data_IF_308875683099
#
_entry.id   IF_308875683099
#
_cell.length_a   1.000
_cell.length_b   1.000
_cell.length_c   1.000
_cell.angle_alpha   90.00
_cell.angle_beta   90.00
_cell.angle_gamma   90.00
#
_symmetry.space_group_name_H-M   'P 1'
#
loop_
_entity.id
_entity.type
_entity.pdbx_description
1 polymer ?
#
# COMPACT_ATOMS: atom_id res chain seq x y z
N UNK A 1 14.41 8.96 -19.06
CA UNK A 1 13.51 8.84 -17.50
C UNK A 1 12.71 9.53 -18.06
N UNK A 2 11.28 9.07 -18.32
CA UNK A 2 9.81 9.66 -18.35
C UNK A 2 9.65 10.38 -17.22
N UNK A 3 9.55 11.82 -17.41
CA UNK A 3 9.15 12.56 -16.46
C UNK A 3 8.19 12.61 -15.75
N UNK A 4 7.43 12.94 -14.30
CA UNK A 4 6.11 12.57 -13.97
C UNK A 4 4.89 12.95 -15.21
N UNK A 5 4.14 11.88 -15.27
CA UNK A 5 2.96 12.36 -16.08
C UNK A 5 2.34 13.81 -15.69
N UNK A 6 2.64 15.17 -16.17
CA UNK A 6 2.08 16.37 -15.40
C UNK A 6 0.41 16.12 -15.62
N UNK A 7 0.39 17.12 -14.39
CA UNK A 7 -1.63 17.28 -13.73
C UNK A 7 -1.97 17.50 -15.29
N UNK A 8 -1.87 17.63 -16.48
CA UNK A 8 -2.42 18.01 -17.77
C UNK A 8 -3.22 16.31 -17.83
N UNK A 9 -2.42 15.27 -18.07
CA UNK A 9 -2.62 13.70 -18.27
C UNK A 9 -3.74 13.36 -17.31
N UNK A 10 -3.39 13.50 -16.06
CA UNK A 10 -4.57 13.44 -14.78
C UNK A 10 -5.49 14.09 -14.98
N UNK A 11 -5.79 15.45 -15.45
CA UNK A 11 -6.95 15.52 -15.88
C UNK A 11 -8.18 15.66 -16.93
N UNK A 12 -6.76 15.37 -18.27
CA UNK A 12 -7.59 14.64 -19.36
C UNK A 12 -8.17 13.27 -19.18
N UNK A 13 -7.67 12.41 -18.44
CA UNK A 13 -8.02 11.03 -17.82
C UNK A 13 -9.56 11.23 -17.27
N UNK A 14 -9.39 12.27 -16.28
CA UNK A 14 -10.71 12.61 -15.40
C UNK A 14 -11.84 13.21 -16.19
N UNK A 15 -11.62 14.05 -17.14
CA UNK A 15 -12.53 14.48 -17.79
C UNK A 15 -13.00 13.54 -18.40
N UNK A 16 -12.41 12.44 -19.69
CA UNK A 16 -13.02 11.78 -20.26
C UNK A 16 -13.46 10.52 -19.63
N UNK A 17 -13.28 9.92 -18.32
CA UNK A 17 -13.98 9.29 -17.45
C UNK A 17 -15.33 10.15 -16.96
N UNK A 18 -15.31 11.38 -16.33
CA UNK A 18 -16.38 12.38 -16.16
C UNK A 18 -17.69 12.75 -17.24
N UNK A 19 -16.93 12.46 -18.28
CA UNK A 19 -18.25 12.39 -19.62
C UNK A 19 -18.91 11.56 -20.14
N UNK A 20 -18.07 10.08 -19.69
CA UNK A 20 -18.33 8.95 -19.89
C UNK A 20 -19.73 8.61 -19.10
N UNK A 21 -19.14 8.75 -17.50
CA UNK A 21 -20.04 8.71 -16.52
C UNK A 21 -21.71 9.41 -16.50
N UNK A 22 -20.86 10.89 -16.75
CA UNK A 22 -22.34 11.95 -17.09
C UNK A 22 -23.14 11.09 -18.40
N UNK A 23 -22.68 10.82 -19.16
CA UNK A 23 -23.40 9.94 -20.50
C UNK A 23 -24.27 9.05 -20.25
N UNK A 24 -23.64 7.95 -18.57
CA UNK A 24 -24.50 6.78 -18.12
C UNK A 24 -25.55 7.34 -17.06
N UNK A 25 -25.85 8.68 -16.78
CA UNK A 25 -26.80 8.91 -16.21
C UNK A 25 -26.09 9.50 -14.81
N UNK A 26 -25.11 9.36 -14.64
CA UNK A 26 -24.15 9.81 -13.10
C UNK A 26 -24.15 11.36 -13.54
N UNK A 27 -24.35 11.93 -12.11
CA UNK A 27 -23.75 13.59 -12.06
C UNK A 27 -22.74 13.42 -11.22
N UNK A 28 -21.67 14.11 -11.47
CA UNK A 28 -20.37 14.87 -11.32
C UNK A 28 -20.11 15.43 -11.31
N UNK A 29 -19.32 15.58 -9.45
CA UNK A 29 -18.93 17.20 -9.05
C UNK A 29 -17.56 16.87 -9.42
N UNK A 30 -16.46 17.98 -9.21
CA UNK A 30 -15.32 18.13 -8.79
C UNK A 30 -15.36 18.84 -7.69
N UNK A 31 -14.58 18.10 -6.50
CA UNK A 31 -13.99 18.55 -5.11
C UNK A 31 -12.92 19.51 -5.49
N UNK A 32 -12.97 20.48 -4.60
CA UNK A 32 -12.11 21.46 -4.77
C UNK A 32 -10.82 21.02 -3.91
N UNK A 33 -10.86 20.45 -2.94
CA UNK A 33 -10.20 20.01 -1.85
C UNK A 33 -9.24 18.57 -2.57
N UNK A 34 -7.71 18.56 -2.11
CA UNK A 34 -6.64 17.86 -2.27
C UNK A 34 -7.17 16.75 -1.73
N UNK A 35 -7.89 16.22 -0.94
CA UNK A 35 -8.23 15.28 0.19
C UNK A 35 -9.05 14.45 -0.06
N UNK A 36 -9.65 14.96 -1.54
CA UNK A 36 -10.60 14.12 -2.26
C UNK A 36 -10.51 13.48 -3.23
N UNK A 37 -11.19 12.62 -4.33
CA UNK A 37 -10.67 12.26 -5.24
C UNK A 37 -11.10 13.44 -6.56
N UNK A 38 -10.43 13.10 -7.70
CA UNK A 38 -10.36 14.18 -8.48
C UNK A 38 -11.89 14.69 -9.07
N UNK A 39 -12.63 13.18 -9.52
CA UNK A 39 -14.18 13.92 -9.36
C UNK A 39 -14.79 12.59 -8.29
N UNK A 40 -16.41 13.39 -8.76
CA UNK A 40 -17.05 12.01 -7.68
C UNK A 40 -18.49 11.87 -8.13
N UNK A 41 -18.71 10.43 -8.79
CA UNK A 41 -19.84 10.50 -9.73
C UNK A 41 -20.99 10.05 -8.77
N UNK A 42 -22.11 10.51 -8.94
CA UNK A 42 -23.37 10.61 -8.05
C UNK A 42 -24.53 9.92 -9.10
N UNK A 43 -25.20 8.92 -8.67
CA UNK A 43 -26.43 7.93 -9.55
C UNK A 43 -27.31 7.54 -8.34
N UNK A 44 -28.68 7.62 -7.82
CA UNK A 44 -28.82 7.50 -6.83
C UNK A 44 -28.18 7.07 -5.52
N UNK A 45 -27.91 6.11 -5.15
CA UNK A 45 -27.44 5.76 -3.98
C UNK A 45 -26.37 4.68 -4.18
N UNK A 46 -25.72 5.26 -5.88
CA UNK A 46 -24.16 4.49 -6.33
C UNK A 46 -23.38 5.76 -6.18
N UNK A 47 -22.46 5.74 -5.42
CA UNK A 47 -21.03 6.52 -5.49
C UNK A 47 -19.90 6.12 -6.30
N UNK A 48 -19.45 6.88 -6.74
CA UNK A 48 -18.41 6.31 -8.16
C UNK A 48 -16.80 7.61 -7.29
N UNK A 49 -15.87 7.06 -6.50
CA UNK A 49 -14.61 8.02 -6.92
C UNK A 49 -14.07 7.73 -8.33
N UNK A 50 -13.39 8.50 -8.86
CA UNK A 50 -13.06 8.84 -10.06
C UNK A 50 -11.43 9.13 -10.04
N UNK A 51 -10.56 7.50 -9.89
CA UNK A 51 -8.89 7.82 -9.46
C UNK A 51 -8.20 7.31 -10.99
N UNK A 52 -7.79 8.40 -11.79
CA UNK A 52 -6.63 8.66 -12.79
C UNK A 52 -5.79 8.50 -12.04
N UNK A 53 -4.58 7.01 -12.83
CA UNK A 53 -3.74 6.53 -12.52
C UNK A 53 -2.06 6.51 -13.80
N UNK A 54 -1.23 7.46 -13.29
CA UNK A 54 -0.06 7.32 -14.01
C UNK A 54 0.58 5.74 -13.56
N UNK A 55 1.68 5.56 -14.92
CA UNK A 55 2.14 4.23 -14.71
C UNK A 55 2.97 3.86 -13.44
N UNK A 56 3.34 5.21 -12.80
CA UNK A 56 3.98 4.86 -11.55
C UNK A 56 2.56 5.02 -10.19
N UNK A 57 1.42 5.03 -10.54
CA UNK A 57 0.48 5.27 -9.69
C UNK A 57 -0.02 3.90 -9.34
N UNK A 58 0.23 2.52 -10.23
CA UNK A 58 0.08 1.72 -9.77
C UNK A 58 0.85 0.19 -9.10
N UNK A 59 0.86 0.90 -7.71
CA UNK A 59 1.73 0.26 -6.85
C UNK A 59 0.74 0.04 -5.36
N UNK A 60 1.15 -1.11 -4.94
CA UNK A 60 0.11 -1.55 -3.86
C UNK A 60 -0.36 -0.17 -2.86
N UNK A 61 0.83 0.39 -2.41
CA UNK A 61 0.55 1.25 -1.96
C UNK A 61 -0.83 2.29 -2.30
N UNK A 62 -0.33 2.69 -3.17
CA UNK A 62 -1.07 3.79 -3.92
C UNK A 62 -2.73 3.16 -4.22
N UNK A 63 -2.85 1.95 -4.74
CA UNK A 63 -3.70 1.34 -4.75
C UNK A 63 -4.48 1.13 -3.46
N UNK A 64 -3.98 0.84 -2.66
CA UNK A 64 -5.10 -0.04 -1.11
C UNK A 64 -5.21 1.94 -0.81
N UNK A 65 -4.26 2.37 -0.30
CA UNK A 65 -4.55 3.97 -0.03
C UNK A 65 -5.98 4.39 -0.37
N UNK A 66 -6.03 4.19 -1.83
CA UNK A 66 -7.01 5.24 -3.20
C UNK A 66 -8.19 4.29 -2.50
N UNK A 67 -8.83 2.42 -2.80
CA UNK A 67 -9.26 2.12 -2.20
C UNK A 67 -10.24 2.29 -1.21
N UNK A 68 -9.05 2.20 0.09
CA UNK A 68 -9.75 2.70 1.45
C UNK A 68 -10.26 3.70 1.79
N UNK A 69 -9.72 4.52 0.93
CA UNK A 69 -10.00 5.70 1.36
C UNK A 69 -11.78 6.45 0.64
N UNK A 70 -11.70 5.98 -0.56
CA UNK A 70 -13.61 5.67 -1.32
C UNK A 70 -13.89 4.93 -0.39
N UNK A 71 -13.98 3.74 0.19
CA UNK A 71 -14.25 2.78 1.29
C UNK A 71 -14.89 3.49 2.54
N UNK A 72 -14.01 4.11 2.97
CA UNK A 72 -14.25 5.04 4.59
C UNK A 72 -15.78 5.98 4.18
N UNK A 73 -15.87 6.37 2.78
CA UNK A 73 -16.94 7.38 2.69
C UNK A 73 -17.67 6.28 1.59
N UNK A 74 -18.06 4.92 1.72
CA UNK A 74 -19.28 4.84 1.07
C UNK A 74 -19.00 4.79 -0.68
N UNK A 75 -18.21 4.72 -0.96
CA UNK A 75 -17.82 5.13 -2.40
C UNK A 75 -16.97 3.61 -2.86
N UNK A 76 -17.26 3.18 -4.28
CA UNK A 76 -16.75 2.64 -5.26
C UNK A 76 -15.76 3.42 -5.73
N UNK A 77 -14.49 2.40 -6.06
CA UNK A 77 -13.30 3.36 -7.27
C UNK A 77 -13.63 2.99 -9.00
N UNK A 78 -13.65 3.96 -9.25
CA UNK A 78 -13.22 3.49 -10.62
C UNK A 78 -11.65 4.21 -10.87
N UNK A 79 -10.74 3.30 -11.09
CA UNK A 79 -9.51 3.49 -11.68
C UNK A 79 -9.58 3.68 -13.13
N UNK A 80 -8.78 4.63 -13.52
CA UNK A 80 -9.07 5.39 -14.64
C UNK A 80 -7.33 5.36 -15.23
N UNK A 81 -6.89 3.98 -16.42
CA UNK A 81 -5.63 3.74 -16.59
C UNK A 81 -6.04 4.47 -17.77
N UNK A 82 -4.27 5.25 -18.30
CA UNK A 82 -3.75 6.01 -19.65
C UNK A 82 -3.49 4.81 -20.85
N UNK A 83 -3.07 3.46 -20.46
CA UNK A 83 -2.98 2.51 -21.02
C UNK A 83 -3.12 1.08 -20.69
N UNK A 84 -3.15 -0.06 -21.36
CA UNK A 84 -3.19 -1.22 -20.97
C UNK A 84 -2.09 -2.10 -20.09
N UNK A 85 -1.08 -1.43 -20.27
CA UNK A 85 0.32 -1.92 -19.08
C UNK A 85 -0.22 -1.93 -17.82
N UNK A 86 -0.79 -0.33 -17.49
CA UNK A 86 -1.17 0.41 -16.55
C UNK A 86 -2.48 -0.25 -15.28
N UNK A 87 -3.33 -0.40 -16.47
CA UNK A 87 -4.53 -1.66 -16.11
C UNK A 87 -4.23 -3.15 -16.02
N UNK A 88 -3.09 -3.36 -16.56
CA UNK A 88 -2.73 -4.94 -16.13
C UNK A 88 -2.43 -4.84 -14.56
N UNK A 89 -0.77 -3.82 -14.29
CA UNK A 89 -0.55 -3.94 -13.19
C UNK A 89 -1.39 -3.86 -12.23
N UNK A 90 -2.72 -2.68 -12.38
CA UNK A 90 -3.83 -2.71 -11.20
C UNK A 90 -4.66 -3.76 -11.09
N UNK A 91 -5.17 -4.41 -12.19
CA UNK A 91 -5.60 -6.08 -12.05
C UNK A 91 -4.86 -6.97 -11.21
N UNK A 92 -3.43 -7.24 -11.48
CA UNK A 92 -2.84 -8.16 -10.91
C UNK A 92 -3.44 -7.58 -9.23
N UNK A 93 -2.68 -6.70 -8.78
CA UNK A 93 -2.51 -6.64 -7.44
C UNK A 93 -4.10 -5.98 -6.93
N UNK A 94 -5.37 -6.18 -7.92
CA UNK A 94 -6.96 -6.58 -7.07
C UNK A 94 -7.67 -8.17 -7.83
N UNK A 95 -5.86 -8.97 -8.54
CA UNK A 95 -6.68 -10.47 -8.30
C UNK A 95 -6.74 -11.06 -7.33
N UNK A 96 -6.53 -12.06 -7.02
CA UNK A 96 -6.75 -13.01 -6.12
C UNK A 96 -5.03 -13.73 -6.02
N UNK A 97 -4.54 -13.39 -4.47
CA UNK A 97 -4.97 -12.80 -3.21
C UNK A 97 -4.42 -11.36 -3.43
N UNK A 98 -5.83 -10.51 -3.45
CA UNK A 98 -5.92 -9.20 -3.58
C UNK A 98 -4.62 -8.11 -2.51
N UNK A 99 -4.33 -7.24 -3.04
CA UNK A 99 -2.88 -6.39 -2.08
C UNK A 99 -2.28 -7.23 -1.47
N UNK A 100 -1.88 -8.22 -1.67
CA UNK A 100 -0.98 -9.34 -1.54
C UNK A 100 0.09 -9.41 -2.39
N UNK A 101 1.39 -9.75 -1.71
CA UNK A 101 2.20 -10.36 -2.90
C UNK A 101 2.30 -11.77 -3.19
N UNK A 102 1.95 -12.61 -2.20
CA UNK A 102 1.41 -13.89 -2.41
C UNK A 102 0.55 -14.56 -1.42
N UNK A 103 -0.43 -16.01 -1.48
CA UNK A 103 -0.77 -16.53 -0.76
C UNK A 103 -0.74 -17.89 -0.80
N UNK A 104 0.27 -18.68 -0.31
CA UNK A 104 0.61 -20.00 -0.18
C UNK A 104 0.20 -20.90 0.52
N UNK A 105 -0.55 -22.40 0.69
CA UNK A 105 -1.41 -23.01 1.83
C UNK A 105 -2.25 -21.97 3.15
N UNK A 106 -3.01 -20.88 2.01
CA UNK A 106 -3.51 -20.03 3.02
C UNK A 106 -3.19 -19.15 3.73
N UNK A 107 -1.66 -19.22 3.71
CA UNK A 107 -0.67 -18.12 4.53
C UNK A 107 -0.19 -16.93 3.89
N UNK A 108 -0.35 -15.68 4.01
CA UNK A 108 0.31 -14.24 3.53
C UNK A 108 1.28 -13.99 3.20
N UNK A 109 2.21 -13.41 2.29
CA UNK A 109 2.75 -12.69 1.72
C UNK A 109 2.67 -10.81 1.06
N UNK A 110 3.04 -10.44 2.31
CA UNK A 110 2.42 -8.85 2.36
C UNK A 110 3.90 -8.04 1.48
N UNK A 111 3.31 -7.56 0.82
CA UNK A 111 4.09 -5.99 0.43
C UNK A 111 4.36 -5.18 1.29
N UNK A 112 5.42 -4.54 0.70
CA UNK A 112 6.16 -3.69 1.94
C UNK A 112 5.83 -2.90 1.48
N UNK A 113 5.26 -1.93 2.71
CA UNK A 113 4.59 -0.34 2.86
C UNK A 113 5.86 0.96 2.74
N UNK A 114 6.14 2.27 2.89
CA UNK A 114 6.66 2.88 2.75
C UNK A 114 7.19 3.09 4.07
N UNK A 115 6.51 3.10 4.96
CA UNK A 115 6.48 2.99 6.65
C UNK A 115 7.68 2.23 7.43
N UNK A 116 7.77 2.99 8.60
CA UNK A 116 8.80 2.08 9.68
C UNK A 116 8.15 1.17 10.37
N UNK A 117 8.07 0.01 11.09
CA UNK A 117 7.69 -1.00 11.94
C UNK A 117 8.05 -0.06 13.30
N UNK A 118 6.72 0.59 13.67
CA UNK A 118 7.20 1.67 15.31
C UNK A 118 7.04 0.30 16.37
N UNK A 119 7.51 0.89 17.45
CA UNK A 119 8.31 -0.36 18.96
C UNK A 119 7.29 0.49 20.02
N UNK A 120 7.03 -0.46 20.74
CA UNK A 120 6.41 -0.06 22.15
C UNK A 120 7.30 0.99 23.25
N UNK A 121 8.42 0.70 23.25
CA UNK A 121 9.20 2.06 23.46
C UNK A 121 9.75 2.90 23.33
N UNK A 122 9.03 3.53 21.71
CA UNK A 122 9.16 4.71 21.04
C UNK A 122 10.33 4.37 20.12
N UNK A 123 10.15 5.23 18.95
CA UNK A 123 10.89 4.78 17.99
C UNK A 123 10.64 3.53 16.98
N UNK A 124 11.91 3.00 16.16
CA UNK A 124 11.23 2.49 14.81
C UNK A 124 12.26 1.09 15.29
N UNK A 125 11.65 -0.19 14.53
CA UNK A 125 12.73 -1.56 14.54
C UNK A 125 13.27 -1.38 13.18
N UNK A 126 14.85 -1.61 13.60
CA UNK A 126 15.84 -1.93 12.72
C UNK A 126 16.82 -3.11 12.77
N UNK A 127 17.20 -3.76 11.70
CA UNK A 127 18.22 -4.74 11.88
C UNK A 127 19.63 -3.98 11.85
N UNK A 128 20.78 -4.98 12.16
CA UNK A 128 22.03 -4.40 11.75
C UNK A 128 22.49 -5.60 10.49
N UNK A 129 22.82 -5.13 9.14
CA UNK A 129 23.61 -5.11 8.31
C UNK A 129 25.12 -5.42 8.23
N UNK A 130 25.01 -6.74 8.49
CA UNK A 130 26.62 -6.99 8.20
C UNK A 130 27.36 -7.01 7.24
N UNK A 131 27.85 -6.24 6.64
CA UNK A 131 28.31 -6.16 4.97
C UNK A 131 27.50 -5.34 4.27
N UNK A 132 28.24 -4.95 2.86
CA UNK A 132 27.90 -3.86 2.09
C UNK A 132 26.44 -3.91 1.28
N UNK A 133 25.43 -4.35 1.58
CA UNK A 133 24.03 -4.42 1.32
C UNK A 133 23.01 -4.13 1.90
N UNK A 134 22.15 -3.89 1.37
CA UNK A 134 20.21 -3.46 2.05
C UNK A 134 19.87 -4.77 1.80
N UNK A 135 19.29 -5.62 3.28
CA UNK A 135 18.71 -6.87 2.95
C UNK A 135 17.17 -6.61 1.88
N UNK A 136 17.28 -7.78 1.67
CA UNK A 136 15.85 -8.28 1.06
C UNK A 136 15.03 -8.75 2.47
N UNK A 137 14.00 -7.41 2.50
CA UNK A 137 13.05 -7.56 3.58
C UNK A 137 11.60 -8.58 2.97
N UNK A 138 10.88 -9.27 3.68
CA UNK A 138 9.74 -10.11 3.59
C UNK A 138 9.31 -9.95 5.10
N UNK A 139 7.68 -10.19 4.75
CA UNK A 139 6.61 -10.27 5.72
C UNK A 139 5.75 -11.46 5.47
N UNK A 140 5.87 -12.41 6.28
CA UNK A 140 5.45 -13.15 5.75
C UNK A 140 4.49 -13.94 7.19
N UNK A 141 3.10 -14.71 6.75
CA UNK A 141 2.28 -15.43 8.03
C UNK A 141 2.86 -16.90 7.85
N UNK A 142 3.40 -17.38 8.86
CA UNK A 142 4.48 -19.09 8.56
C UNK A 142 3.15 -19.43 9.99
N UNK A 143 3.77 -21.19 9.98
CA UNK A 143 3.25 -21.79 11.37
C UNK A 143 4.48 -21.83 11.83
N UNK A 144 4.29 -21.89 13.31
CA UNK A 144 5.72 -21.88 14.19
C UNK A 144 5.24 -22.37 14.99
N UNK A 145 6.13 -23.08 15.93
CA UNK A 145 6.00 -23.90 17.30
C UNK A 145 5.68 -23.46 18.17
N UNK A 146 4.83 -23.62 18.63
CA UNK A 146 3.48 -22.53 19.75
C UNK A 146 4.74 -22.60 21.23
N UNK A 147 5.70 -21.84 20.82
CA UNK A 147 7.05 -21.18 21.83
C UNK A 147 6.08 -20.69 23.00
N UNK A 148 6.77 -20.00 24.16
CA UNK A 148 6.47 -19.17 25.20
C UNK A 148 6.02 -17.69 24.97
N UNK A 149 5.78 -17.27 23.37
CA UNK A 149 5.56 -16.48 22.95
C UNK A 149 3.64 -16.16 23.54
N UNK A 150 3.08 -15.38 24.16
CA UNK A 150 1.81 -15.76 24.49
C UNK A 150 0.78 -15.76 23.14
N UNK A 151 0.13 -17.28 23.72
CA UNK A 151 -1.03 -17.20 22.77
C UNK A 151 -2.31 -16.56 22.73
N UNK A 152 -2.76 -16.03 21.53
CA UNK A 152 -3.59 -15.54 21.14
C UNK A 152 -4.63 -15.82 21.61
N UNK A 153 -5.87 -15.69 22.35
CA UNK A 153 -6.83 -16.45 22.65
C UNK A 153 -7.59 -16.79 21.51
N UNK A 154 -7.61 -17.02 20.34
CA UNK A 154 -8.62 -16.95 19.17
C UNK A 154 -7.87 -18.48 18.40
N UNK A 155 -6.57 -19.05 19.02
CA UNK A 155 -6.30 -19.78 17.65
C UNK A 155 -7.35 -21.01 18.01
N UNK A 156 -8.12 -21.60 16.93
CA UNK A 156 -9.25 -22.70 16.76
C UNK A 156 -7.76 -23.72 16.13
N UNK A 157 -7.99 -24.77 16.68
CA UNK A 157 -6.93 -25.79 16.54
C UNK A 157 -5.34 -25.98 15.64
N UNK A 158 -5.05 -26.14 16.51
CA UNK A 158 -3.21 -25.83 16.28
C UNK A 158 -3.09 -26.87 15.57
N UNK A 159 -2.43 -26.23 14.16
CA UNK A 159 -1.91 -27.39 12.77
C UNK A 159 -0.28 -28.02 13.84
N UNK A 160 0.08 -29.12 13.52
CA UNK A 160 0.95 -29.19 14.21
C UNK A 160 2.58 -29.86 13.05
N UNK A 161 3.95 -29.30 13.17
CA UNK A 161 4.67 -29.55 12.45
C UNK A 161 5.15 -30.60 12.16
N UNK A 162 5.84 -30.97 11.56
CA UNK A 162 6.97 -32.76 11.07
C UNK A 162 7.03 -33.00 12.34
N UNK A 163 7.36 -32.47 13.33
CA UNK A 163 7.53 -33.49 15.01
C UNK A 163 5.93 -33.53 15.62
N UNK A 164 5.11 -33.03 14.74
CA UNK A 164 4.35 -33.08 15.74
C UNK A 164 3.88 -32.55 17.29
N UNK A 165 4.56 -31.03 17.09
CA UNK A 165 4.66 -30.25 18.07
C UNK A 165 3.16 -29.27 17.27
N UNK A 166 2.17 -28.41 18.23
CA UNK A 166 1.25 -27.81 17.77
C UNK A 166 1.85 -27.04 17.37
N UNK A 167 1.69 -26.06 15.83
CA UNK A 167 2.00 -25.00 15.59
C UNK A 167 1.16 -23.57 15.86
N UNK A 168 1.34 -22.68 15.64
CA UNK A 168 0.22 -20.93 15.46
C UNK A 168 0.75 -20.65 14.11
N UNK A 169 0.03 -19.71 13.59
CA UNK A 169 0.19 -18.37 12.77
C UNK A 169 0.82 -17.42 13.38
N UNK A 170 1.78 -16.91 12.96
CA UNK A 170 2.63 -15.94 13.28
C UNK A 170 3.05 -15.49 12.41
N UNK A 171 3.01 -13.84 12.09
CA UNK A 171 3.63 -12.80 11.40
C UNK A 171 5.18 -12.86 11.61
N UNK A 172 6.02 -13.50 10.41
CA UNK A 172 7.34 -13.12 10.92
C UNK A 172 8.04 -12.29 9.57
N UNK A 173 8.90 -11.26 9.93
CA UNK A 173 9.70 -10.68 9.47
C UNK A 173 11.21 -11.32 8.60
N UNK A 174 11.79 -11.72 7.41
CA UNK A 174 12.67 -12.11 7.36
C UNK A 174 13.12 -10.54 6.45
N UNK A 175 14.89 -10.82 7.10
CA UNK A 175 15.64 -10.09 6.13
C UNK A 175 17.06 -11.48 5.56
N UNK A 176 16.61 -11.28 4.34
CA UNK A 176 17.89 -12.13 3.34
C UNK A 176 17.54 -13.35 3.37
N UNK A 177 15.91 -13.72 3.70
CA UNK A 177 15.65 -15.27 4.11
C UNK A 177 15.91 -15.48 5.44
N UNK A 178 16.56 -15.20 6.65
CA UNK A 178 16.47 -14.86 8.26
C UNK A 178 15.25 -14.46 8.98
N UNK A 179 14.46 -14.97 9.43
CA UNK A 179 13.81 -14.69 10.50
C UNK A 179 14.17 -13.77 11.70
N UNK A 180 13.99 -12.57 11.61
CA UNK A 180 14.90 -11.36 12.58
C UNK A 180 13.64 -11.01 13.19
N UNK A 181 12.07 -11.25 13.41
CA UNK A 181 10.75 -10.99 14.20
C UNK A 181 9.88 -11.91 13.85
N UNK A 182 9.43 -12.04 15.12
CA UNK A 182 8.13 -12.88 15.16
C UNK A 182 7.44 -12.25 15.72
N UNK A 183 5.93 -12.03 15.19
CA UNK A 183 4.65 -11.45 16.04
C UNK A 183 3.66 -12.03 15.96
N UNK A 184 2.71 -12.54 17.11
CA UNK A 184 1.81 -13.27 17.24
C UNK A 184 0.61 -12.90 16.15
N UNK A 185 0.29 -12.31 15.18
CA UNK A 185 -0.33 -11.06 13.71
C UNK A 185 0.25 -10.04 13.59
N UNK A 186 -0.72 -9.76 12.28
CA UNK A 186 -0.67 -8.69 12.06
C UNK A 186 -1.58 -7.55 12.88
N UNK A 187 -1.93 -8.05 13.84
CA UNK A 187 -2.34 -7.38 14.74
C UNK A 187 -1.44 -6.45 15.59
N UNK A 188 -0.66 -7.39 15.71
CA UNK A 188 0.35 -7.11 17.18
C UNK A 188 1.61 -6.24 16.19
N UNK A 189 1.43 -5.67 15.16
CA UNK A 189 2.25 -4.40 14.39
C UNK A 189 1.67 -3.34 14.46
N UNK A 190 0.48 -2.76 15.27
CA UNK A 190 0.25 -1.24 15.44
C UNK A 190 1.43 -1.01 17.00
N UNK A 191 1.62 -2.10 17.91
CA UNK A 191 2.69 -1.66 19.30
C UNK A 191 3.52 -2.88 19.32
N UNK A 192 3.80 -3.24 18.25
CA UNK A 192 4.95 -4.58 18.84
C UNK A 192 5.79 -4.52 20.09
N UNK A 193 6.55 -5.27 20.71
CA UNK A 193 7.10 -5.20 21.71
C UNK A 193 8.76 -4.81 20.93
N UNK A 194 9.55 -4.15 22.32
CA UNK A 194 11.13 -3.69 21.62
C UNK A 194 11.61 -4.89 21.46
N UNK A 195 11.70 -6.19 22.33
CA UNK A 195 11.93 -7.07 22.08
C UNK A 195 11.96 -8.14 21.24
N UNK A 196 10.73 -7.88 20.39
CA UNK A 196 10.59 -8.63 19.04
C UNK A 196 11.27 -8.53 18.18
N UNK A 197 12.07 -7.23 18.01
CA UNK A 197 13.33 -6.98 17.54
C UNK A 197 14.47 -6.75 18.33
N UNK A 198 16.08 -7.44 16.88
CA UNK A 198 17.05 -7.15 17.44
C UNK A 198 17.31 -5.94 18.08
N UNK A 199 16.92 -4.64 16.93
CA UNK A 199 16.94 -3.63 17.46
C UNK A 199 16.03 -2.20 17.00
N UNK A 200 15.72 -1.55 18.21
CA UNK A 200 15.25 -0.25 17.90
C UNK A 200 16.15 1.06 17.69
N UNK A 201 15.47 1.82 16.98
CA UNK A 201 16.54 3.37 16.61
C UNK A 201 14.95 4.72 17.27
N UNK A 202 16.03 5.60 17.75
CA UNK A 202 14.74 6.78 18.32
C UNK A 202 15.96 8.06 17.88
N UNK A 203 15.19 9.20 17.58
CA UNK A 203 15.52 10.29 17.56
C UNK A 203 15.45 11.10 18.92
N UNK A 204 16.70 11.50 19.57
CA UNK A 204 16.31 11.89 20.72
C UNK A 204 16.00 13.67 20.70
N UNK A 205 15.01 14.29 21.16
CA UNK A 205 14.41 15.26 20.91
C UNK A 205 15.14 16.52 21.75
N UNK A 206 16.19 16.55 22.49
CA UNK A 206 17.15 17.51 22.66
C UNK A 206 18.32 17.92 21.94
N UNK A 207 18.95 16.51 21.16
CA UNK A 207 20.21 16.41 20.67
C UNK A 207 19.85 16.62 19.68
N UNK A 208 18.84 15.69 19.05
CA UNK A 208 18.08 15.53 17.58
C UNK A 208 18.80 14.13 17.16
N UNK A 209 20.03 13.75 17.82
CA UNK A 209 20.78 12.27 17.55
C UNK A 209 20.00 11.10 17.41
N UNK A 210 20.45 9.91 16.88
CA UNK A 210 19.46 8.53 16.79
C UNK A 210 20.22 8.06 17.75
N UNK A 211 19.95 7.55 18.23
CA UNK A 211 19.94 6.59 19.84
C UNK A 211 19.71 4.85 19.12
N UNK A 212 20.21 3.99 19.17
CA UNK A 212 20.24 2.50 18.69
C UNK A 212 20.57 2.42 19.91
N UNK A 213 18.86 1.38 20.33
CA UNK A 213 19.22 0.07 21.55
C UNK A 213 19.10 -0.91 21.04
N UNK A 214 19.64 -2.15 22.25
CA UNK A 214 19.14 -3.12 21.30
C UNK A 214 17.53 -3.69 22.35
N UNK A 215 16.59 -4.22 21.45
CA UNK A 215 15.53 -4.86 21.65
C UNK A 215 15.73 -5.83 22.74
N UNK A 216 15.99 -6.19 23.21
CA UNK A 216 15.98 -7.51 24.72
C UNK A 216 16.04 -6.58 25.85
N UNK A 217 16.85 -5.50 26.29
CA UNK A 217 17.21 -4.62 27.30
C UNK A 217 17.28 -3.79 27.19
N UNK A 218 17.10 -2.83 26.30
CA UNK A 218 17.23 -1.35 26.11
C UNK A 218 18.61 -0.81 26.00
N UNK A 219 19.88 -1.50 26.25
CA UNK A 219 20.67 -0.66 26.41
C UNK A 219 21.11 -0.38 25.04
N UNK A 220 21.54 1.29 25.15
CA UNK A 220 22.01 2.29 23.86
C UNK A 220 23.13 1.67 23.47
N UNK A 221 23.44 0.99 22.02
CA UNK A 221 24.97 0.47 21.50
C UNK A 221 25.41 1.72 20.52
N UNK A 222 24.38 2.37 20.27
CA UNK A 222 25.19 3.42 19.02
C UNK A 222 24.67 4.59 19.37
N UNK A 223 25.03 5.72 19.03
CA UNK A 223 24.46 6.80 19.04
C UNK A 223 25.02 7.82 17.78
N UNK A 224 24.03 8.38 16.80
CA UNK A 224 24.72 8.98 15.45
C UNK A 224 23.91 10.11 14.73
N UNK A 225 24.90 10.79 14.75
CA UNK A 225 24.23 12.31 13.95
C UNK A 225 23.10 12.56 13.21
N UNK A 226 22.50 11.07 12.50
CA UNK A 226 21.35 11.29 11.41
C UNK A 226 21.23 10.33 10.89
N UNK A 227 20.59 10.64 10.01
CA UNK A 227 19.95 8.86 9.28
C UNK A 227 20.63 8.45 8.14
N UNK A 228 21.32 9.04 7.67
CA UNK A 228 22.58 8.50 6.61
C UNK A 228 23.61 8.24 7.28
N UNK A 229 24.29 8.56 8.52
CA UNK A 229 24.84 8.08 9.23
C UNK A 229 24.60 6.54 10.16
N UNK A 230 23.06 6.47 10.51
CA UNK A 230 22.65 4.95 10.76
C UNK A 230 22.49 4.01 10.03
N UNK A 231 22.41 4.71 8.91
CA UNK A 231 22.53 3.38 7.89
C UNK A 231 23.76 3.06 7.47
N UNK A 232 25.47 3.91 7.68
CA UNK A 232 26.64 4.33 7.51
C UNK A 232 27.19 3.22 8.70
N UNK A 233 26.81 3.04 9.95
CA UNK A 233 26.86 2.15 10.94
C UNK A 233 26.35 0.93 11.01
N UNK A 234 25.23 0.62 9.86
CA UNK A 234 24.90 -0.89 9.19
C UNK A 234 23.30 -1.04 10.19
N UNK A 235 22.70 0.04 10.81
CA UNK A 235 21.49 -0.42 11.16
C UNK A 235 20.46 -0.15 10.15
N UNK A 236 19.71 -0.20 9.31
CA UNK A 236 18.52 -1.01 8.69
C UNK A 236 17.35 -0.53 9.26
N UNK A 237 16.37 0.21 8.85
CA UNK A 237 15.07 0.40 9.72
C UNK A 237 14.02 -0.99 8.40
N UNK A 238 13.72 -1.33 9.54
CA UNK A 238 12.49 -2.57 9.10
C UNK A 238 10.95 -2.24 8.41
N UNK A 239 10.96 -2.24 6.93
CA UNK A 239 9.58 -1.69 6.29
C UNK A 239 8.38 -2.47 7.17
N UNK A 240 7.55 -1.85 7.00
CA UNK A 240 6.07 -2.41 7.59
C UNK A 240 5.51 -3.07 6.53
N UNK A 241 5.26 -4.03 7.12
CA UNK A 241 4.17 -5.00 5.53
C UNK A 241 2.84 -3.98 4.97
N UNK A 242 2.21 -3.67 4.19
CA UNK A 242 0.84 -3.18 3.56
C UNK A 242 0.12 -4.72 4.13
N UNK A 243 -0.94 -4.24 5.45
CA UNK A 243 -1.76 -5.26 5.63
C UNK A 243 -2.84 -4.71 5.12
N UNK A 244 -3.71 -5.24 4.25
CA UNK A 244 -4.85 -5.10 3.41
C UNK A 244 -5.72 -4.59 4.38
N UNK A 245 -5.93 -5.14 5.62
CA UNK A 245 -7.25 -5.11 6.51
C UNK A 245 -6.67 -3.63 7.20
N UNK A 246 -5.60 -3.20 7.04
CA UNK A 246 -5.32 -2.19 7.76
C UNK A 246 -5.34 -0.76 6.81
N UNK A 247 -5.17 -0.86 5.62
CA UNK A 247 -4.90 -0.23 4.70
C UNK A 247 -6.21 0.32 3.55
N UNK A 248 -7.37 -0.59 4.24
CA UNK A 248 -8.83 -0.28 3.58
C UNK A 248 -9.64 -0.46 4.86
N UNK A 249 -9.05 -0.05 6.31
CA UNK A 249 -9.87 0.18 7.64
C UNK A 249 -10.97 -0.88 7.97
N UNK A 250 -11.15 -1.93 6.94
CA UNK A 250 -12.05 -2.81 7.51
C UNK A 250 -11.44 -4.69 6.74
N UNK A 251 -12.11 -5.34 7.08
CA UNK A 251 -11.93 -7.03 6.53
C UNK A 251 -12.81 -7.14 5.36
N UNK A 252 -12.50 -7.15 3.96
CA UNK A 252 -13.46 -6.82 2.46
C UNK A 252 -13.32 -8.72 2.20
N UNK A 253 -14.51 -9.10 2.42
CA UNK A 253 -14.24 -10.52 1.30
C UNK A 253 -14.11 -10.51 0.23
N UNK A 254 -13.95 -11.33 -0.80
CA UNK A 254 -13.67 -11.66 -1.61
C UNK A 254 -14.80 -10.51 -3.06
N UNK A 255 -15.71 -11.09 -2.75
CA UNK A 255 -16.85 -10.43 -2.89
C UNK A 255 -17.25 -8.95 -2.93
N UNK A 256 -17.17 -8.51 -1.57
CA UNK A 256 -17.26 -7.22 -1.18
C UNK A 256 -15.86 -6.63 -1.83
N UNK A 257 -15.08 -6.83 -2.23
CA UNK A 257 -13.35 -6.15 -3.03
C UNK A 257 -13.85 -6.12 -4.13
N UNK A 258 -14.66 -7.37 -5.19
CA UNK A 258 -14.53 -7.33 -6.46
C UNK A 258 -15.90 -5.99 -7.05
N UNK A 259 -16.58 -5.99 -6.09
CA UNK A 259 -17.88 -4.78 -6.07
C UNK A 259 -17.06 -3.47 -6.00
N UNK A 260 -15.71 -3.09 -4.90
CA UNK A 260 -15.41 -1.73 -4.39
C UNK A 260 -15.19 -1.50 -5.56
N UNK A 261 -14.55 -1.73 -6.40
CA UNK A 261 -13.54 -1.13 -7.91
C UNK A 261 -13.99 -1.65 -8.96
N UNK A 262 -14.02 -0.51 -10.33
CA UNK A 262 -14.10 -0.81 -11.16
C UNK A 262 -12.68 -0.61 -12.02
N UNK A 263 -12.65 -0.25 -13.15
CA UNK A 263 -11.08 -0.21 -14.30
C UNK A 263 -11.86 0.16 -15.80
N UNK A 264 -11.33 1.44 -15.53
CA UNK A 264 -11.65 1.75 -17.25
C UNK A 264 -10.21 2.26 -17.99
N UNK A 265 -9.68 1.89 -19.34
CA UNK A 265 -8.72 2.43 -20.20
C UNK A 265 -9.40 3.51 -21.35
N UNK A 266 -8.14 4.49 -20.69
CA UNK A 266 -8.56 5.78 -21.93
C UNK A 266 -7.37 6.00 -22.80
N UNK A 267 -7.13 4.88 -24.00
CA UNK A 267 -6.43 5.29 -24.80
C UNK A 267 -6.36 6.93 -25.42
N UNK A 268 -4.92 7.18 -25.31
CA UNK A 268 -5.06 8.83 -26.28
C UNK A 268 -5.04 8.86 -27.25
N UNK A 269 -5.59 8.00 -27.90
CA UNK A 269 -6.30 8.25 -29.42
C UNK A 269 -7.55 8.74 -29.24
N UNK A 270 -8.29 8.28 -28.43
CA UNK A 270 -9.90 9.53 -28.31
C UNK A 270 -10.04 10.60 -27.58
N UNK A 271 -8.84 10.85 -27.15
CA UNK A 271 -8.74 12.35 -26.80
C UNK A 271 -8.77 12.98 -28.05
N UNK A 272 -8.05 12.91 -29.11
CA UNK A 272 -7.63 13.60 -30.23
C UNK A 272 -8.34 14.00 -31.45
N UNK A 273 -9.62 13.08 -31.00
CA UNK A 273 -10.59 12.79 -32.19
C UNK A 273 -11.53 14.28 -31.64
N UNK A 274 -11.66 15.22 -30.89
CA UNK A 274 -13.09 15.85 -30.31
C UNK A 274 -12.81 17.17 -31.01
N UNK A 275 -10.98 17.42 -31.30
CA UNK A 275 -10.76 18.66 -32.17
C UNK A 275 -11.20 19.24 -33.22
N UNK A 276 -11.38 18.05 -34.19
CA UNK A 276 -11.72 18.07 -35.43
C UNK A 276 -13.21 19.06 -36.21
N UNK A 277 -13.90 19.42 -35.41
CA UNK A 277 -15.04 20.27 -36.00
C UNK A 277 -14.17 21.75 -36.53
N UNK A 278 -14.34 21.80 -37.81
CA UNK A 278 -14.31 22.62 -38.83
C UNK A 278 -15.15 23.86 -38.24
N UNK A 279 -13.54 24.78 -38.39
CA UNK A 279 -13.64 26.45 -38.64
C UNK A 279 -13.52 26.67 -39.63
N UNK A 280 -14.11 26.43 -40.88
CA UNK A 280 -13.68 27.04 -42.54
C UNK A 280 -14.32 26.58 -43.47
N UNK A 281 -15.75 27.52 -43.19
CA UNK A 281 -16.34 27.92 -44.71
C UNK A 281 -17.16 28.86 -44.47
N UNK A 282 -16.80 30.17 -44.38
CA UNK A 282 -17.79 31.10 -44.69
C UNK A 282 -17.34 32.24 -44.61
N UNK A 283 -16.18 32.51 -45.83
CA UNK A 283 -16.04 34.04 -46.33
C UNK A 283 -15.95 34.02 -47.82
N UNK A 284 -16.76 34.02 -48.52
CA UNK A 284 -16.08 34.50 -49.82
C UNK A 284 -18.00 34.68 -50.48
N UNK A 285 -18.52 35.43 -50.46
CA UNK A 285 -19.71 35.80 -51.43
C UNK A 285 -20.06 37.45 -50.95
N UNK A 286 -19.58 38.35 -51.74
CA UNK A 286 -19.80 39.82 -52.31
C UNK A 286 -18.80 40.32 -52.72
N UNK A 287 -18.43 39.85 -54.27
CA UNK A 287 -18.80 41.10 -55.29
C UNK A 287 -18.26 40.58 -56.60
#
# INVERSE_FOLDING_TARGET
>A
MPGPLGDATRRDLTDAAADRLATEGFEVARPESGAEPPAVATRGDDRIAVEPLAADDATPVVIASRLGHALDRDRRVLFVARDADTATAVRDLLADPPLLAARTDGRRTFHLGPDRVPVSGGGYACVRAEGLGDPTFAWRETDTPAGPVPAHPDVDAAAVDDDGRPTVPRLVCEADGEAVAVLAGVDSLRTPPDDAFPFAYRRDPDDKRFRVRRGDDGTVVETVGGFAALREAGYLPIPMPLVPEHALGRSLDDEALAAAWDLSVIDGADAEEVDGVDRGAERDRDR
#
